data_IF_219787618979
#
_entry.id   IF_219787618979
#
_cell.length_a   1.000
_cell.length_b   1.000
_cell.length_c   1.000
_cell.angle_alpha   90.00
_cell.angle_beta   90.00
_cell.angle_gamma   90.00
#
_symmetry.space_group_name_H-M   'P 1'
#
loop_
_entity.id
_entity.type
_entity.pdbx_description
1 polymer ?
#
# COMPACT_ATOMS: atom_id res chain seq x y z
N UNK A 1 12.13 -14.27 -4.93
CA UNK A 1 11.70 -14.86 -3.10
C UNK A 1 10.50 -15.24 -3.37
N UNK A 2 9.92 -16.42 -2.49
CA UNK A 2 8.56 -16.71 -2.35
C UNK A 2 7.70 -15.85 -2.19
N UNK A 3 7.90 -15.01 -0.81
CA UNK A 3 7.08 -14.27 -0.30
C UNK A 3 6.83 -12.67 -1.20
N UNK A 4 8.08 -12.45 -2.07
CA UNK A 4 7.92 -11.46 -3.29
C UNK A 4 6.87 -12.00 -4.28
N UNK A 5 6.83 -13.44 -4.80
CA UNK A 5 6.00 -14.13 -5.70
C UNK A 5 4.60 -14.21 -5.28
N UNK A 6 4.34 -14.35 -4.13
CA UNK A 6 3.36 -14.55 -3.34
C UNK A 6 2.35 -13.56 -2.64
N UNK A 7 2.80 -11.77 -2.88
CA UNK A 7 2.40 -10.65 -2.35
C UNK A 7 1.25 -10.75 -3.37
N UNK A 8 -0.06 -10.15 -2.65
CA UNK A 8 -1.47 -9.66 -3.43
C UNK A 8 -1.51 -8.76 -4.13
N UNK A 9 -2.22 -8.57 -5.39
CA UNK A 9 -2.19 -7.96 -6.41
C UNK A 9 -3.30 -7.20 -6.50
N UNK A 10 -4.44 -7.43 -5.97
CA UNK A 10 -5.70 -6.41 -5.57
C UNK A 10 -6.25 -6.79 -4.09
N UNK A 11 -7.25 -6.20 -3.73
CA UNK A 11 -7.88 -6.51 -2.49
C UNK A 11 -8.21 -7.68 -1.90
N UNK A 12 -8.49 -8.43 -3.33
CA UNK A 12 -9.15 -9.92 -2.97
C UNK A 12 -8.19 -10.71 -2.61
N UNK A 13 -7.12 -10.27 -3.07
CA UNK A 13 -6.58 -11.50 -2.42
C UNK A 13 -5.40 -11.14 -1.17
N UNK A 14 -5.55 -10.19 -0.52
CA UNK A 14 -5.21 -10.05 0.75
C UNK A 14 -5.62 -10.69 1.61
N UNK A 15 -5.07 -11.21 2.32
CA UNK A 15 -4.56 -11.72 3.73
C UNK A 15 -4.80 -11.52 5.28
N UNK A 16 -5.66 -10.76 6.42
CA UNK A 16 -5.71 -9.80 7.09
C UNK A 16 -6.23 -8.33 6.72
N UNK A 17 -6.19 -7.51 7.87
CA UNK A 17 -6.29 -6.64 7.32
C UNK A 17 -8.09 -6.12 7.41
N UNK A 18 -8.94 -7.06 7.86
CA UNK A 18 -10.06 -7.30 7.62
C UNK A 18 -11.01 -5.73 7.74
N UNK A 19 -10.71 -5.28 9.21
CA UNK A 19 -11.14 -4.01 9.64
C UNK A 19 -11.05 -2.64 7.93
N UNK A 20 -10.20 -2.74 7.03
CA UNK A 20 -10.23 -2.09 6.17
C UNK A 20 -10.35 -2.56 4.90
N UNK A 21 -10.25 -3.46 4.48
CA UNK A 21 -10.19 -4.09 3.24
C UNK A 21 -11.38 -5.35 2.86
N UNK A 22 -11.92 -5.54 4.12
CA UNK A 22 -12.78 -6.50 4.75
C UNK A 22 -14.19 -6.15 3.85
N UNK A 23 -15.19 -7.14 3.00
CA UNK A 23 -16.52 -6.68 3.25
C UNK A 23 -16.86 -5.33 3.50
N UNK A 24 -17.60 -4.77 2.17
CA UNK A 24 -18.34 -3.31 3.60
C UNK A 24 -17.26 -2.40 4.10
N UNK A 25 -15.95 -2.32 4.43
CA UNK A 25 -15.46 -1.32 5.24
C UNK A 25 -14.68 -0.76 4.26
N UNK A 26 -13.78 0.50 4.56
CA UNK A 26 -13.95 1.28 4.27
C UNK A 26 -12.68 1.72 2.49
N UNK A 27 -12.07 0.73 2.69
CA UNK A 27 -10.79 0.59 1.46
C UNK A 27 -11.62 -0.45 0.48
N UNK A 28 -12.30 -1.26 1.01
CA UNK A 28 -13.03 -1.95 -0.05
C UNK A 28 -14.37 -1.02 -0.60
N UNK A 29 -15.14 -0.29 -0.10
CA UNK A 29 -15.81 0.67 -0.33
C UNK A 29 -15.82 1.78 -1.37
N UNK A 30 -14.20 2.48 -0.98
CA UNK A 30 -13.38 3.44 -1.89
C UNK A 30 -13.51 2.93 -3.46
N UNK A 31 -12.36 1.49 -3.22
CA UNK A 31 -12.16 0.90 -4.51
C UNK A 31 -13.67 0.70 -5.43
N UNK A 32 -14.33 -0.30 -4.73
CA UNK A 32 -15.84 -0.50 -5.30
C UNK A 32 -16.60 1.03 -6.07
N UNK A 33 -16.43 1.90 -5.25
CA UNK A 33 -16.95 3.48 -5.81
C UNK A 33 -16.02 3.78 -6.95
N UNK A 34 -14.84 3.49 -7.25
CA UNK A 34 -14.33 3.72 -8.26
C UNK A 34 -13.56 5.35 -7.61
N UNK A 35 -13.56 5.39 -5.99
CA UNK A 35 -13.15 6.54 -5.74
C UNK A 35 -12.25 6.86 -4.30
N UNK A 36 -10.43 6.16 -4.71
CA UNK A 36 -9.98 6.22 -3.71
C UNK A 36 -9.48 7.31 -3.47
N UNK A 37 -9.58 8.03 -2.23
CA UNK A 37 -8.75 9.19 -1.70
C UNK A 37 -7.35 9.09 -1.00
N UNK A 38 -6.78 9.94 -0.81
CA UNK A 38 -5.38 9.58 -0.17
C UNK A 38 -5.20 9.26 0.93
N UNK A 39 -4.59 8.40 1.40
CA UNK A 39 -4.09 7.94 2.71
C UNK A 39 -2.88 7.91 3.04
N UNK A 40 -3.28 7.49 4.88
CA UNK A 40 -1.12 7.31 4.90
C UNK A 40 -1.85 5.58 5.48
N UNK A 41 -1.21 4.56 5.60
CA UNK A 41 -1.03 3.35 6.44
C UNK A 41 -0.14 3.45 6.84
N UNK A 42 0.16 3.24 8.20
CA UNK A 42 0.85 3.29 9.30
C UNK A 42 0.66 1.63 10.18
N UNK A 43 2.01 1.51 10.85
CA UNK A 43 1.77 -0.09 11.12
C UNK A 43 3.73 -0.27 11.81
N UNK A 44 3.78 -1.33 12.24
CA UNK A 44 5.56 -2.10 12.45
C UNK A 44 6.18 -2.34 11.55
N UNK A 45 7.22 -2.07 11.45
CA UNK A 45 8.12 -2.68 10.21
C UNK A 45 8.01 -4.37 9.65
N UNK A 46 8.11 -4.90 8.97
CA UNK A 46 7.89 -6.32 8.53
C UNK A 46 6.08 -6.43 8.04
N UNK A 47 5.72 -5.94 8.51
CA UNK A 47 3.83 -6.07 7.97
C UNK A 47 3.31 -6.07 6.60
N UNK A 48 4.41 -5.52 5.49
CA UNK A 48 4.48 -5.24 4.38
C UNK A 48 3.32 -4.54 3.97
N UNK A 49 3.21 -3.08 4.34
CA UNK A 49 2.40 -2.26 4.19
C UNK A 49 2.70 -1.36 2.58
N UNK A 50 3.84 -1.63 2.14
CA UNK A 50 4.37 -1.16 0.92
C UNK A 50 3.55 -2.73 -0.46
N UNK A 51 3.55 -3.74 0.17
CA UNK A 51 2.78 -4.86 -1.01
C UNK A 51 1.12 -4.29 -0.46
N UNK A 52 0.82 -3.82 0.81
CA UNK A 52 -0.64 -4.07 0.68
C UNK A 52 -1.17 -2.43 -0.07
N UNK A 53 -0.15 -1.47 0.10
CA UNK A 53 -0.60 -0.55 -0.78
C UNK A 53 -0.54 -0.35 -2.36
N UNK A 54 0.20 -1.43 -2.74
CA UNK A 54 0.54 -2.11 -4.41
C UNK A 54 -1.25 -2.72 -4.88
N UNK A 55 -1.06 -3.90 -3.49
CA UNK A 55 -2.58 -4.61 -3.54
C UNK A 55 -3.84 -3.37 -3.67
N UNK A 56 -3.83 -2.28 -3.56
CA UNK A 56 -5.23 -1.13 -2.90
C UNK A 56 -5.19 -0.48 -4.26
N UNK A 57 -3.85 0.06 -4.80
CA UNK A 57 -3.94 0.54 -6.03
C UNK A 57 -3.99 -0.07 -7.06
N UNK A 58 -3.60 -1.77 -7.12
CA UNK A 58 -3.48 -2.47 -8.50
C UNK A 58 -5.55 -3.36 -8.11
N UNK A 59 -5.98 -2.58 -7.30
CA UNK A 59 -8.01 -2.89 -7.22
C UNK A 59 -8.24 -1.74 -7.92
N UNK A 60 -7.55 -1.03 -8.96
CA UNK A 60 -8.12 0.16 -8.91
C UNK A 60 -7.83 0.58 -10.64
N UNK A 61 -8.58 1.45 -11.83
CA UNK A 61 -8.03 1.39 -13.10
C UNK A 61 -6.86 2.29 -13.22
N UNK A 62 -6.25 3.05 -12.01
CA UNK A 62 -4.95 4.28 -12.17
C UNK A 62 -3.69 3.42 -12.03
N UNK A 63 -3.25 4.02 -13.08
CA UNK A 63 -1.29 3.89 -13.11
C UNK A 63 -1.01 4.29 -11.36
N UNK A 64 -0.38 3.61 -11.30
CA UNK A 64 0.41 3.62 -9.64
C UNK A 64 2.01 3.67 -10.02
N UNK A 65 2.83 4.54 -9.28
CA UNK A 65 3.87 4.32 -8.81
C UNK A 65 4.86 4.70 -7.54
N UNK A 66 5.44 3.72 -7.21
CA UNK A 66 5.89 3.60 -5.84
C UNK A 66 7.45 4.31 -5.82
N UNK A 67 7.12 5.20 -4.82
CA UNK A 67 8.26 6.12 -4.68
C UNK A 67 8.93 6.08 -2.90
N UNK A 68 9.98 6.06 -2.74
CA UNK A 68 10.77 6.50 -0.96
C UNK A 68 10.93 7.93 -0.89
N UNK A 69 10.18 7.98 0.23
CA UNK A 69 10.91 9.61 1.04
C UNK A 69 12.09 9.97 1.23
N UNK A 70 13.03 9.68 1.20
CA UNK A 70 14.57 9.13 1.85
C UNK A 70 15.21 8.83 -0.13
N UNK A 71 15.26 7.80 -0.57
CA UNK A 71 15.65 7.65 -1.56
C UNK A 71 15.98 8.42 -3.19
N UNK A 72 14.34 8.56 -3.46
CA UNK A 72 14.09 9.40 -4.04
C UNK A 72 13.94 11.26 -4.32
N UNK A 73 13.87 12.13 -4.79
CA UNK A 73 14.14 13.25 -4.87
C UNK A 73 13.01 14.13 -5.60
N UNK A 74 12.89 15.26 -5.40
CA UNK A 74 11.88 16.06 -5.76
C UNK A 74 11.51 16.11 -7.49
N UNK A 75 12.69 15.53 -8.27
CA UNK A 75 12.61 15.33 -9.25
C UNK A 75 12.16 14.30 -10.07
N UNK A 76 11.75 12.83 -9.84
CA UNK A 76 11.25 12.02 -8.95
C UNK A 76 9.71 12.32 -9.10
N UNK A 77 9.38 13.06 -8.52
CA UNK A 77 7.87 13.49 -8.08
C UNK A 77 7.49 14.20 -9.49
N UNK A 78 8.05 15.27 -9.70
CA UNK A 78 7.68 15.58 -10.95
C UNK A 78 7.69 15.01 -11.87
N UNK A 79 8.26 13.80 -12.57
CA UNK A 79 8.06 12.53 -13.49
C UNK A 79 6.78 12.33 -13.27
N UNK A 80 6.34 11.64 -11.71
CA UNK A 80 4.77 11.65 -11.43
C UNK A 80 3.74 12.55 -11.67
N UNK A 81 3.88 13.56 -11.52
CA UNK A 81 2.82 14.69 -11.85
C UNK A 81 2.93 15.05 -13.11
N UNK A 82 4.41 14.92 -13.98
CA UNK A 82 3.64 15.12 -15.45
C UNK A 82 2.39 13.71 -15.78
N UNK A 83 2.99 12.45 -15.31
CA UNK A 83 2.06 11.57 -16.13
C UNK A 83 1.06 11.36 -15.81
N UNK A 84 0.68 12.10 -14.30
CA UNK A 84 -0.91 12.36 -14.03
C UNK A 84 -1.42 13.86 -14.93
N UNK A 85 -0.83 14.32 -14.82
CA UNK A 85 -1.37 15.54 -15.86
C UNK A 85 -1.78 15.04 -17.79
N UNK A 86 -0.85 13.44 -17.79
CA UNK A 86 -1.15 12.99 -19.31
C UNK A 86 -2.18 12.26 -18.98
N UNK A 87 -2.14 11.58 -18.34
CA UNK A 87 -3.43 10.11 -17.71
C UNK A 87 -4.60 11.05 -17.00
N UNK A 88 -4.55 11.79 -15.96
CA UNK A 88 -5.49 12.66 -15.72
C UNK A 88 -5.52 11.86 -13.76
N UNK A 89 -5.15 10.87 -13.63
CA UNK A 89 -4.81 10.44 -12.57
C UNK A 89 -4.11 8.93 -11.98
N UNK A 90 -2.97 9.75 -11.06
CA UNK A 90 -2.00 8.80 -10.88
C UNK A 90 -1.78 8.57 -9.15
N UNK A 91 -1.95 7.15 -9.03
CA UNK A 91 -1.84 6.70 -7.60
C UNK A 91 -0.26 6.92 -7.13
N UNK A 92 0.08 7.71 -6.08
CA UNK A 92 1.80 7.86 -5.58
C UNK A 92 1.32 6.84 -4.54
N UNK A 93 2.60 5.87 -4.11
CA UNK A 93 3.03 5.15 -3.07
C UNK A 93 4.17 5.62 -2.76
N UNK A 94 4.48 6.03 -1.47
CA UNK A 94 5.30 6.50 -0.72
C UNK A 94 5.71 5.99 0.37
N UNK A 95 6.67 5.51 0.10
CA UNK A 95 7.37 4.28 1.42
C UNK A 95 8.23 5.52 1.90
N UNK A 96 8.25 5.89 3.59
CA UNK A 96 9.05 6.73 4.38
C UNK A 96 8.29 8.03 4.35
N UNK A 97 7.12 8.41 4.39
CA UNK A 97 6.61 9.40 4.14
C UNK A 97 6.49 10.57 5.15
N UNK A 98 6.84 9.59 5.99
CA UNK A 98 6.94 11.11 7.22
C UNK A 98 8.70 11.40 7.31
N UNK A 99 9.50 10.92 6.00
CA UNK A 99 10.52 11.30 5.75
C UNK A 99 10.88 12.72 5.07
N UNK A 100 9.64 12.76 4.35
CA UNK A 100 9.15 14.36 3.60
C UNK A 100 10.12 15.46 4.23
N UNK A 101 11.15 15.81 3.53
CA UNK A 101 11.24 17.36 3.24
C UNK A 101 10.34 18.28 2.86
N UNK A 102 11.00 19.69 3.18
CA UNK A 102 9.38 20.65 3.10
C UNK A 102 9.20 21.18 1.52
N UNK A 103 10.49 20.81 0.62
CA UNK A 103 10.36 20.99 -0.54
C UNK A 103 9.23 20.34 -0.97
N UNK A 104 9.46 18.99 -0.90
CA UNK A 104 8.91 17.63 -1.66
C UNK A 104 7.55 17.77 -1.04
N UNK A 105 7.16 18.02 0.21
CA UNK A 105 5.67 18.64 0.65
C UNK A 105 5.10 19.52 -0.17
N UNK A 106 5.68 20.98 -0.02
CA UNK A 106 5.32 22.04 -1.26
C UNK A 106 5.10 21.56 -2.59
N UNK A 107 5.55 20.76 -2.73
CA UNK A 107 5.48 19.95 -4.42
C UNK A 107 3.96 19.34 -4.36
N UNK A 108 4.19 18.38 -3.74
CA UNK A 108 3.51 17.74 -3.31
C UNK A 108 1.77 17.94 -3.13
N UNK A 109 1.63 18.67 -2.50
CA UNK A 109 0.39 19.46 -1.69
C UNK A 109 -0.64 20.12 -2.69
N UNK A 110 -0.38 21.03 -3.57
CA UNK A 110 -1.17 21.02 -4.90
C UNK A 110 -1.72 19.90 -5.50
N UNK A 111 -0.78 19.09 -5.81
CA UNK A 111 -1.16 17.82 -6.84
C UNK A 111 -2.12 17.00 -5.66
N UNK A 112 -2.41 16.60 -4.44
CA UNK A 112 -3.16 16.44 -3.23
C UNK A 112 -4.11 16.87 -4.03
N UNK A 113 -4.07 18.61 -3.33
CA UNK A 113 -5.64 19.01 -3.45
C UNK A 113 -6.43 19.52 -4.92
N UNK A 114 -5.68 19.00 -5.42
CA UNK A 114 -6.76 18.79 -7.24
C UNK A 114 -6.64 17.79 -7.58
N UNK A 115 -6.37 16.52 -6.80
CA UNK A 115 -6.72 15.27 -6.86
C UNK A 115 -6.03 14.47 -8.12
N UNK A 116 -5.32 15.35 -8.54
CA UNK A 116 -4.11 14.61 -9.52
C UNK A 116 -3.14 13.51 -9.37
N UNK A 117 -2.68 13.62 -7.95
CA UNK A 117 -2.20 12.52 -7.38
C UNK A 117 -2.89 12.13 -6.17
N UNK A 118 -2.84 10.54 -6.40
CA UNK A 118 -3.67 9.91 -4.75
C UNK A 118 -2.63 9.45 -4.35
N UNK A 119 -2.32 9.98 -2.80
CA UNK A 119 -1.01 9.33 -1.99
C UNK A 119 -1.76 8.29 -1.24
N UNK A 120 -0.92 7.03 -1.24
CA UNK A 120 -0.74 5.85 -0.58
C UNK A 120 0.73 6.24 -0.06
N UNK A 121 0.92 6.60 1.04
CA UNK A 121 1.77 6.95 2.54
C UNK A 121 2.13 5.68 3.11
N UNK A 122 3.23 5.12 3.43
CA UNK A 122 3.65 4.17 4.04
C UNK A 122 4.53 4.62 5.25
N UNK A 123 4.54 4.61 6.77
CA UNK A 123 5.07 4.68 7.84
C UNK A 123 5.22 3.98 8.96
N UNK A 124 6.50 3.60 9.61
CA UNK A 124 6.15 2.78 11.09
C UNK A 124 6.01 3.69 11.79
N UNK A 125 6.20 5.24 11.90
CA UNK A 125 6.20 5.85 12.62
C UNK A 125 4.38 6.58 13.10
N UNK A 126 3.93 6.89 14.11
CA UNK A 126 2.92 7.94 14.40
C UNK A 126 2.67 8.97 13.27
N UNK A 127 1.36 8.77 12.86
CA UNK A 127 1.47 9.90 11.57
C UNK A 127 1.18 11.07 12.05
N UNK A 128 0.32 11.22 13.39
CA UNK A 128 -0.38 12.35 14.36
C UNK A 128 0.88 13.19 14.43
N UNK A 129 2.16 12.46 14.56
CA UNK A 129 3.38 13.50 14.77
C UNK A 129 4.23 13.28 14.45
N UNK A 130 4.50 12.33 13.30
CA UNK A 130 5.70 12.61 12.05
C UNK A 130 5.17 13.03 10.92
N UNK A 131 3.83 13.87 10.47
CA UNK A 131 3.38 13.75 8.82
C UNK A 131 3.53 15.01 9.22
N UNK A 132 3.30 15.99 8.41
CA UNK A 132 2.76 17.49 8.17
C UNK A 132 1.64 17.69 8.17
N UNK A 133 0.98 18.33 9.41
CA UNK A 133 -0.41 18.98 9.26
C UNK A 133 -1.16 19.05 8.04
N UNK A 134 -0.42 19.61 7.32
CA UNK A 134 -1.03 19.71 5.60
C UNK A 134 -1.23 18.70 5.07
N UNK A 135 -0.30 17.90 4.63
CA UNK A 135 -0.38 16.66 4.25
C UNK A 135 -1.47 15.78 4.46
N UNK A 136 -1.29 15.60 6.16
CA UNK A 136 -2.29 14.42 6.90
C UNK A 136 -3.70 15.17 6.86
N UNK A 137 -3.64 16.65 6.98
CA UNK A 137 -5.23 16.81 6.80
C UNK A 137 -5.75 16.41 5.16
N UNK A 138 -5.29 15.96 4.44
CA UNK A 138 -5.82 15.72 2.85
C UNK A 138 -5.77 14.23 2.60
N UNK A 139 -5.67 13.39 4.17
CA UNK A 139 -5.33 11.86 3.78
C UNK A 139 -6.46 11.44 5.11
N UNK A 140 -6.71 10.43 4.82
CA UNK A 140 -7.21 9.34 5.75
C UNK A 140 -6.12 8.69 6.14
N UNK A 141 -6.20 8.44 7.56
CA UNK A 141 -5.56 7.11 8.51
C UNK A 141 -5.26 6.33 9.08
N UNK A 142 -5.26 5.35 8.53
CA UNK A 142 -5.59 4.20 8.98
C UNK A 142 -3.73 2.80 9.15
N UNK A 143 -4.60 2.72 10.67
CA UNK A 143 -3.34 1.60 11.35
C UNK A 143 -4.14 0.24 10.82
N UNK A 144 -2.62 -0.68 10.45
CA UNK A 144 -2.41 -2.11 9.71
C UNK A 144 -1.77 -2.85 10.75
N UNK A 145 -2.66 -3.83 11.08
CA UNK A 145 -2.60 -5.02 12.21
C UNK A 145 -1.59 -6.09 11.67
N UNK A 146 -0.85 -6.69 12.57
CA UNK A 146 0.40 -7.94 12.30
C UNK A 146 -0.97 -9.05 12.18
N UNK A 147 -0.76 -9.90 11.18
CA UNK A 147 -1.22 -11.41 11.12
C UNK A 147 -1.67 -12.04 12.10
N UNK A 148 -2.92 -12.44 12.10
CA UNK A 148 -2.93 -13.50 13.63
C UNK A 148 -2.50 -15.27 13.21
N UNK A 149 -2.50 -15.89 13.72
CA UNK A 149 -1.50 -16.88 13.60
C UNK A 149 -2.19 -17.72 12.21
N UNK A 150 -3.95 -17.55 12.84
CA UNK A 150 -4.86 -18.38 11.31
C UNK A 150 -4.16 -17.84 9.80
N UNK A 151 -4.60 -16.26 9.83
CA UNK A 151 -3.96 -15.84 8.68
C UNK A 151 -1.93 -16.33 7.81
N UNK A 152 -1.51 -16.16 8.96
CA UNK A 152 -0.24 -16.36 8.43
C UNK A 152 -0.19 -18.15 8.15
N UNK A 153 -1.06 -19.14 8.78
CA UNK A 153 -1.01 -20.41 8.06
C UNK A 153 -1.96 -20.52 6.99
N UNK A 154 -2.90 -19.80 6.93
CA UNK A 154 -3.33 -19.60 5.61
C UNK A 154 -2.75 -18.82 4.18
N UNK A 155 -1.69 -17.79 4.73
CA UNK A 155 -0.97 -17.29 3.31
C UNK A 155 0.44 -18.41 3.48
N UNK A 156 0.64 -19.17 4.54
CA UNK A 156 1.60 -20.13 4.16
C UNK A 156 1.27 -21.40 3.12
N UNK A 157 -0.18 -21.52 3.42
CA UNK A 157 -0.72 -23.03 2.83
C UNK A 157 -1.06 -22.60 1.33
N UNK A 158 -1.26 -21.06 1.28
CA UNK A 158 -1.83 -20.36 -0.15
C UNK A 158 -0.25 -20.86 -0.74
N UNK A 159 0.86 -20.24 -0.55
CA UNK A 159 1.98 -20.42 -1.27
C UNK A 159 2.75 -21.79 -1.50
N UNK A 160 2.60 -22.87 -0.83
CA UNK A 160 2.54 -24.07 -0.87
C UNK A 160 1.51 -24.62 -2.31
N UNK A 161 0.13 -24.43 -2.34
CA UNK A 161 -0.71 -24.71 -3.16
C UNK A 161 -0.64 -24.00 -4.00
N UNK A 162 0.13 -22.78 -4.41
CA UNK A 162 0.23 -21.69 -6.22
C UNK A 162 0.58 -22.51 -6.70
N UNK A 163 0.46 -23.06 -7.52
CA UNK A 163 1.32 -23.49 -8.57
C UNK A 163 2.19 -22.65 -10.16
N UNK A 164 1.83 -21.51 -10.36
CA UNK A 164 2.22 -20.11 -10.87
C UNK A 164 3.36 -19.38 -9.55
N UNK A 165 2.43 -18.85 -8.61
CA UNK A 165 3.85 -17.63 -7.78
C UNK A 165 4.01 -18.72 -6.60
N UNK A 166 3.54 -20.05 -6.35
CA UNK A 166 4.29 -20.74 -5.14
C UNK A 166 5.12 -21.58 -5.21
N UNK A 167 4.85 -22.61 -4.53
CA UNK A 167 5.67 -24.38 -4.57
C UNK A 167 4.29 -25.18 -4.67
N UNK A 168 3.30 -24.76 -5.53
CA UNK A 168 2.52 -25.84 -6.04
C UNK A 168 2.83 -27.04 -6.59
N UNK A 169 3.99 -26.92 -8.05
CA UNK A 169 4.60 -27.49 -8.48
C UNK A 169 5.38 -28.88 -7.45
N UNK A 170 5.60 -28.43 -6.95
CA UNK A 170 6.42 -29.38 -5.59
C UNK A 170 5.64 -30.15 -4.26
N UNK A 171 6.47 -31.57 -3.96
CA UNK A 171 5.42 -31.47 -2.89
C UNK A 171 6.83 -31.30 -1.91
N UNK A 172 5.90 -30.31 -0.97
CA UNK A 172 6.54 -29.78 -0.04
C UNK A 172 5.29 -30.18 1.31
N UNK A 173 6.11 -31.16 2.56
CA UNK A 173 5.38 -31.62 3.74
C UNK A 173 5.82 -30.26 4.66
N UNK A 174 4.72 -29.78 5.23
CA UNK A 174 4.53 -29.03 6.57
C UNK A 174 4.67 -30.11 7.78
N UNK A 175 5.41 -29.88 8.82
CA UNK A 175 4.82 -30.32 9.73
C UNK A 175 4.07 -29.44 10.93
N UNK A 176 3.11 -30.19 11.47
CA UNK A 176 2.63 -29.14 12.17
C UNK A 176 2.73 -28.08 13.29
N UNK A 177 3.94 -29.05 14.15
CA UNK A 177 5.14 -27.90 14.98
C UNK A 177 5.26 -26.74 14.66
N UNK A 178 5.80 -26.99 12.60
CA UNK A 178 6.39 -25.37 12.63
C UNK A 178 5.34 -24.53 12.06
N UNK A 179 4.09 -24.79 11.82
CA UNK A 179 2.42 -23.63 12.08
C UNK A 179 2.70 -23.14 13.13
#
# INVERSE_FOLDING_TARGET
PLAFRMRPRTIDEMVGQEHLVGEGKIIQRMVKAKHLSSMILYGPPGIGKTSIATAIAGSTQYAFRTLNAVVHNKKDMEIVAEEAKMSGKVILILDEVHRLDKAKQDFLLPHLENGRIVLIGATTSNPYHAINPAIRSRCQIFELHPLSVGEIKHVIMQALEDTERGLGEYQVDLDEGAL
#
